data_IF_567872786368
#
_entry.id   IF_567872786368
#
_cell.length_a   1.000
_cell.length_b   1.000
_cell.length_c   1.000
_cell.angle_alpha   90.00
_cell.angle_beta   90.00
_cell.angle_gamma   90.00
#
_symmetry.space_group_name_H-M   'P 1'
#
loop_
_entity.id
_entity.type
_entity.pdbx_description
1 polymer ?
#
# COMPACT_ATOMS: atom_id res chain seq x y z
N UNK A 1 22.46 -10.52 4.56
CA UNK A 1 22.04 -9.36 3.06
C UNK A 1 23.16 -8.99 2.92
N UNK A 2 23.55 -9.04 1.32
CA UNK A 2 24.33 -8.10 1.59
C UNK A 2 23.81 -6.43 1.25
N UNK A 3 25.08 -5.76 1.23
CA UNK A 3 24.82 -3.84 1.35
C UNK A 3 24.22 -3.84 0.13
N UNK A 4 23.37 -3.32 0.25
CA UNK A 4 22.27 -2.99 -0.93
C UNK A 4 22.39 -1.18 -0.88
N UNK A 5 23.20 -0.29 -0.42
CA UNK A 5 23.27 1.37 -0.63
C UNK A 5 23.81 1.22 -1.69
N UNK A 6 23.37 2.48 -2.69
CA UNK A 6 24.16 2.77 -3.99
C UNK A 6 23.37 1.50 -5.08
N UNK A 7 22.70 0.47 -4.68
CA UNK A 7 22.57 -0.28 -5.62
C UNK A 7 21.15 0.10 -6.58
N UNK A 8 20.60 -0.28 -7.74
CA UNK A 8 19.42 -0.42 -8.51
C UNK A 8 18.22 -0.75 -7.32
N UNK A 9 18.76 -1.59 -6.79
CA UNK A 9 17.74 -2.43 -6.12
C UNK A 9 17.29 -1.82 -4.97
N UNK A 10 18.21 -1.13 -4.05
CA UNK A 10 17.71 -0.44 -3.23
C UNK A 10 17.19 1.13 -3.46
N UNK A 11 17.04 1.58 -4.54
CA UNK A 11 16.38 2.88 -5.50
C UNK A 11 14.88 2.27 -5.79
N UNK A 12 15.19 1.00 -6.09
CA UNK A 12 13.93 0.01 -6.70
C UNK A 12 12.67 -0.37 -5.63
N UNK A 13 13.57 -0.63 -4.46
CA UNK A 13 13.24 -0.84 -2.92
C UNK A 13 12.37 0.79 -2.03
N UNK A 14 12.99 1.75 -2.54
CA UNK A 14 12.27 2.58 -1.92
C UNK A 14 11.29 3.07 -2.64
N UNK A 15 11.27 3.43 -3.78
CA UNK A 15 10.60 3.55 -5.20
C UNK A 15 9.10 2.85 -4.78
N UNK A 16 9.25 1.50 -4.41
CA UNK A 16 8.06 0.41 -4.10
C UNK A 16 7.37 0.63 -2.95
N UNK A 17 8.03 1.16 -1.89
CA UNK A 17 8.18 1.28 -0.52
C UNK A 17 6.68 3.02 -0.66
N UNK A 18 7.22 3.64 -1.20
CA UNK A 18 7.09 4.99 -1.71
C UNK A 18 5.46 4.69 -2.82
N UNK A 19 5.62 4.18 -3.67
CA UNK A 19 4.32 3.04 -4.42
C UNK A 19 3.20 2.92 -3.58
N UNK A 20 3.46 1.66 -2.70
CA UNK A 20 2.50 0.81 -2.12
C UNK A 20 2.02 1.86 -0.98
N UNK A 21 2.58 2.50 -0.03
CA UNK A 21 2.54 3.80 0.89
C UNK A 21 1.23 4.79 -0.09
N UNK A 22 1.65 4.87 -1.14
CA UNK A 22 0.03 5.81 -1.50
C UNK A 22 -0.84 5.01 -1.85
N UNK A 23 -0.63 4.04 -2.27
CA UNK A 23 -1.76 2.85 -2.48
C UNK A 23 -2.56 2.46 -1.47
N UNK A 24 -1.87 2.36 -0.62
CA UNK A 24 -2.83 2.38 1.41
C UNK A 24 -3.10 3.39 1.24
N UNK A 25 -3.34 4.44 1.13
CA UNK A 25 -3.86 5.81 1.14
C UNK A 25 -4.96 5.95 0.35
N UNK A 26 -4.77 5.53 -0.91
CA UNK A 26 -5.79 5.56 -2.44
C UNK A 26 -6.94 4.63 -1.64
N UNK A 27 -6.24 3.67 -1.36
CA UNK A 27 -7.77 2.60 -0.65
C UNK A 27 -8.42 2.55 0.78
N UNK A 28 -7.41 3.58 1.36
CA UNK A 28 -8.27 3.68 2.46
C UNK A 28 -9.67 5.00 2.18
N UNK A 29 -9.20 6.14 1.45
CA UNK A 29 -10.21 6.79 0.55
C UNK A 29 -11.60 6.24 -0.21
N UNK A 30 -10.75 5.36 -0.59
CA UNK A 30 -12.31 4.31 -1.29
C UNK A 30 -12.95 3.84 -0.90
N UNK A 31 -12.47 3.29 0.61
CA UNK A 31 -13.01 2.49 1.50
C UNK A 31 -14.55 3.26 2.06
N UNK A 32 -13.39 4.43 2.36
CA UNK A 32 -15.01 6.15 2.89
C UNK A 32 -15.52 6.07 1.74
N UNK A 33 -15.66 6.12 0.71
CA UNK A 33 -16.49 6.57 -0.68
C UNK A 33 -17.41 5.71 -0.52
N UNK A 34 -16.79 4.46 -0.70
CA UNK A 34 -17.75 2.66 -1.04
C UNK A 34 -19.31 3.07 0.28
N UNK A 35 -18.71 3.31 1.67
CA UNK A 35 -19.21 3.37 2.87
C UNK A 35 -20.29 4.48 2.87
N UNK A 36 -20.09 5.57 2.07
CA UNK A 36 -20.80 6.95 1.61
C UNK A 36 -21.76 6.66 0.85
N UNK A 37 -21.59 5.80 -0.25
CA UNK A 37 -22.07 5.37 -1.25
C UNK A 37 -22.92 3.85 -0.73
N UNK A 38 -22.83 3.41 0.04
CA UNK A 38 -23.79 2.29 0.58
C UNK A 38 -23.50 0.80 0.11
N UNK A 39 -22.17 0.60 -0.32
CA UNK A 39 -21.36 -0.55 -0.53
C UNK A 39 -20.64 -1.03 0.44
N UNK A 40 -21.05 -1.50 1.58
CA UNK A 40 -20.15 -2.25 2.75
C UNK A 40 -19.56 -3.34 2.46
N UNK A 41 -19.58 -4.11 1.36
CA UNK A 41 -18.95 -5.44 1.00
C UNK A 41 -17.65 -4.41 0.29
N UNK A 42 -18.11 -3.51 -0.81
CA UNK A 42 -16.87 -3.11 -1.54
C UNK A 42 -15.99 -2.43 -0.46
N UNK A 43 -16.26 -1.47 0.45
CA UNK A 43 -15.86 -0.64 1.61
C UNK A 43 -14.74 -1.24 2.17
N UNK A 44 -15.35 -3.01 2.56
CA UNK A 44 -14.10 -3.98 3.44
C UNK A 44 -13.03 -4.19 2.49
N UNK A 45 -13.63 -4.64 1.09
CA UNK A 45 -12.77 -5.12 0.14
C UNK A 45 -11.51 -3.84 0.20
N UNK A 46 -11.77 -2.37 0.13
CA UNK A 46 -10.35 -1.94 -0.06
C UNK A 46 -9.84 -1.63 1.48
N UNK A 47 -10.36 -1.57 2.22
CA UNK A 47 -10.33 -1.67 3.85
C UNK A 47 -8.68 -3.12 4.06
N UNK A 48 -9.54 -4.18 3.10
CA UNK A 48 -8.43 -5.20 3.13
C UNK A 48 -7.45 -5.10 2.46
N UNK A 49 -7.50 -4.64 1.50
CA UNK A 49 -6.71 -4.30 0.30
C UNK A 49 -5.27 -3.26 1.21
N UNK A 50 -6.17 -2.17 1.19
CA UNK A 50 -5.28 -1.08 2.25
C UNK A 50 -4.34 -1.91 2.82
N UNK A 51 -4.67 -2.93 4.05
CA UNK A 51 -3.96 -3.29 5.00
C UNK A 51 -2.87 -4.58 4.53
N UNK A 52 -3.16 -4.84 3.32
CA UNK A 52 -2.02 -5.79 2.63
C UNK A 52 -1.10 -4.54 2.06
N UNK A 53 -1.53 -3.80 1.45
CA UNK A 53 -0.52 -2.62 1.13
C UNK A 53 0.42 -1.96 2.01
N UNK A 54 -0.02 -2.38 3.49
CA UNK A 54 0.97 -1.78 4.42
C UNK A 54 1.77 -3.05 4.61
N UNK A 55 1.60 -4.58 4.67
CA UNK A 55 2.44 -5.53 4.81
C UNK A 55 3.27 -5.26 3.74
N UNK A 56 2.78 -5.04 2.25
CA UNK A 56 4.11 -4.86 1.52
C UNK A 56 5.21 -3.69 1.61
N UNK A 57 4.77 -2.51 1.63
CA UNK A 57 5.04 -1.52 1.99
C UNK A 57 6.37 -1.71 3.22
N UNK A 58 6.13 -2.35 4.16
CA UNK A 58 6.90 -2.81 5.44
C UNK A 58 7.69 -3.81 4.97
N UNK A 59 7.52 -5.03 3.97
CA UNK A 59 8.07 -5.74 3.56
C UNK A 59 9.61 -5.20 2.39
N UNK A 60 9.45 -3.97 2.61
CA UNK A 60 10.58 -3.28 1.59
C UNK A 60 11.61 -2.51 2.22
N UNK A 61 11.15 -2.45 3.84
CA UNK A 61 12.42 -1.87 4.50
C UNK A 61 13.22 -2.75 5.05
#
# INVERSE_FOLDING_TARGET
MPDLKGTKTHENLKTAFAGESQANRRYVYFAKQADIEGYPEVAGLFKNTADAETGHALGHL
#
